data_IF_215849707647
#
_entry.id   IF_215849707647
#
_cell.length_a   1.000
_cell.length_b   1.000
_cell.length_c   1.000
_cell.angle_alpha   90.00
_cell.angle_beta   90.00
_cell.angle_gamma   90.00
#
_symmetry.space_group_name_H-M   'P 1'
#
loop_
_entity.id
_entity.type
_entity.pdbx_description
1 polymer ?
#
# COMPACT_ATOMS: atom_id res chain seq x y z
N UNK A 1 4.19 -0.76 -6.85
CA UNK A 1 5.98 -0.73 -7.13
C UNK A 1 6.65 -2.25 -6.20
N UNK A 2 7.38 -2.87 -7.45
CA UNK A 2 8.52 -3.72 -7.13
C UNK A 2 9.78 -3.04 -6.53
N UNK A 3 10.34 -3.37 -5.33
CA UNK A 3 11.59 -3.32 -5.21
C UNK A 3 12.76 -4.19 -5.39
N UNK A 4 12.77 -5.08 -5.22
CA UNK A 4 13.34 -6.61 -5.29
C UNK A 4 13.20 -7.59 -5.76
N UNK A 5 13.69 -9.08 -6.51
CA UNK A 5 13.25 -9.80 -6.45
C UNK A 5 12.39 -10.12 -8.11
N UNK A 6 12.21 -10.86 -8.47
CA UNK A 6 11.85 -11.31 -10.12
C UNK A 6 9.96 -10.49 -9.94
N UNK A 7 10.11 -10.28 -11.22
CA UNK A 7 8.75 -9.65 -11.57
C UNK A 7 7.70 -10.77 -11.79
N UNK A 8 6.55 -10.54 -11.12
CA UNK A 8 5.83 -11.77 -11.17
C UNK A 8 4.52 -11.66 -12.55
N UNK A 9 4.41 -12.27 -12.79
CA UNK A 9 2.98 -12.14 -14.53
C UNK A 9 1.77 -11.91 -13.90
N UNK A 10 1.02 -10.84 -14.22
CA UNK A 10 -0.46 -10.81 -13.82
C UNK A 10 -1.04 -12.15 -14.13
N UNK A 11 -1.69 -13.06 -13.06
CA UNK A 11 -3.10 -13.48 -13.77
C UNK A 11 -2.99 -13.65 -15.57
N UNK A 12 -3.49 -12.58 -15.43
CA UNK A 12 -4.30 -12.13 -17.01
C UNK A 12 -3.24 -12.76 -18.35
N UNK A 13 -2.16 -12.23 -17.82
CA UNK A 13 -1.08 -12.31 -18.95
C UNK A 13 -0.84 -14.14 -19.19
N UNK A 14 -1.40 -15.01 -18.07
CA UNK A 14 -0.89 -16.25 -17.88
C UNK A 14 -2.54 -16.82 -18.40
N UNK A 15 -3.64 -16.12 -18.87
CA UNK A 15 -4.65 -16.74 -19.01
C UNK A 15 -5.24 -16.60 -20.45
N UNK A 16 -4.81 -18.47 -21.04
CA UNK A 16 -5.49 -18.61 -22.55
C UNK A 16 -7.14 -18.83 -23.02
N UNK A 17 -8.05 -18.75 -21.57
CA UNK A 17 -9.02 -19.42 -21.81
C UNK A 17 -10.30 -18.14 -21.90
N UNK A 18 -9.61 -16.73 -21.45
CA UNK A 18 -10.56 -15.79 -21.39
C UNK A 18 -11.28 -15.51 -20.32
N UNK A 19 -10.86 -16.16 -18.68
CA UNK A 19 -11.22 -16.20 -18.01
C UNK A 19 -11.18 -15.05 -16.85
N UNK A 20 -10.14 -14.25 -17.42
CA UNK A 20 -9.32 -13.94 -16.20
C UNK A 20 -9.50 -12.08 -16.40
N UNK A 21 -10.71 -11.71 -15.60
CA UNK A 21 -10.57 -10.25 -15.50
C UNK A 21 -9.39 -9.29 -14.56
N UNK A 22 -8.37 -8.66 -15.19
CA UNK A 22 -7.47 -7.27 -14.84
C UNK A 22 -7.91 -5.81 -14.84
N UNK A 23 -7.98 -5.47 -13.39
CA UNK A 23 -8.46 -4.48 -13.06
C UNK A 23 -6.85 -3.98 -12.36
N UNK A 24 -6.71 -2.47 -13.21
CA UNK A 24 -5.43 -1.76 -13.46
C UNK A 24 -6.01 -0.16 -12.62
N UNK A 25 -5.50 0.46 -11.57
CA UNK A 25 -6.09 1.65 -11.15
C UNK A 25 -4.45 2.67 -11.32
N UNK A 26 -4.65 3.85 -11.52
CA UNK A 26 -3.40 4.84 -11.65
C UNK A 26 -3.50 5.52 -10.28
N UNK A 27 -3.79 5.26 -9.18
CA UNK A 27 -4.36 5.86 -7.64
C UNK A 27 -3.16 5.97 -7.09
N UNK A 28 -2.89 4.32 -7.29
CA UNK A 28 -1.11 3.93 -6.23
C UNK A 28 0.16 4.34 -6.86
N UNK A 29 0.32 4.96 -8.15
CA UNK A 29 1.19 4.26 -9.20
C UNK A 29 1.11 6.50 -9.16
N UNK A 30 0.22 7.19 -9.43
CA UNK A 30 0.13 8.66 -9.63
C UNK A 30 -0.42 9.52 -7.99
N UNK A 31 -1.78 9.72 -8.31
CA UNK A 31 -2.10 9.84 -6.79
C UNK A 31 -3.57 9.83 -6.98
N UNK A 32 -4.43 9.34 -6.06
CA UNK A 32 -5.94 8.79 -5.81
C UNK A 32 -6.96 9.87 -5.98
N UNK A 33 -6.60 11.47 -6.43
CA UNK A 33 -7.75 11.99 -7.26
C UNK A 33 -7.59 11.88 -8.37
N UNK A 34 -7.03 11.33 -9.21
CA UNK A 34 -6.92 10.86 -10.31
C UNK A 34 -8.13 10.35 -10.86
N UNK A 35 -8.33 9.93 -10.13
CA UNK A 35 -9.91 8.47 -10.21
C UNK A 35 -10.03 8.23 -11.55
N UNK A 36 -9.00 7.85 -12.57
CA UNK A 36 -8.69 6.66 -13.65
C UNK A 36 -8.37 5.70 -12.75
N UNK A 37 -9.03 4.09 -13.44
CA UNK A 37 -8.68 3.09 -13.70
C UNK A 37 -9.12 2.40 -14.79
N UNK A 38 -8.64 1.58 -15.37
CA UNK A 38 -8.94 0.41 -16.44
C UNK A 38 -9.13 -1.14 -16.22
N UNK A 39 -9.49 -1.70 -17.36
CA UNK A 39 -10.14 -2.84 -17.07
C UNK A 39 -9.67 -3.85 -18.04
N UNK A 40 -9.21 -4.63 -18.25
CA UNK A 40 -8.88 -5.66 -19.17
C UNK A 40 -9.63 -6.77 -19.44
N UNK A 41 -10.47 -6.86 -19.95
CA UNK A 41 -11.71 -8.04 -19.95
C UNK A 41 -11.67 -8.58 -21.12
N UNK A 42 -12.02 -10.23 -21.59
CA UNK A 42 -12.11 -11.07 -22.63
C UNK A 42 -12.96 -10.73 -23.58
N UNK A 43 -12.53 -10.46 -24.68
CA UNK A 43 -13.43 -10.12 -25.50
C UNK A 43 -15.03 -10.31 -25.91
N UNK A 44 -15.06 -11.34 -25.35
CA UNK A 44 -17.18 -11.95 -25.56
C UNK A 44 -17.68 -11.20 -24.41
N UNK A 45 -17.16 -10.37 -24.17
CA UNK A 45 -17.67 -9.78 -22.58
C UNK A 45 -17.87 -8.00 -22.39
N UNK A 46 -16.76 -7.45 -23.79
CA UNK A 46 -16.47 -6.04 -23.53
C UNK A 46 -17.82 -5.07 -23.84
N UNK A 47 -18.62 -5.89 -24.44
CA UNK A 47 -20.50 -4.85 -24.73
C UNK A 47 -21.03 -4.90 -23.73
N UNK A 48 -21.06 -6.17 -22.96
CA UNK A 48 -21.70 -5.88 -21.36
C UNK A 48 -21.58 -5.26 -20.66
N UNK A 49 -19.93 -4.94 -20.57
CA UNK A 49 -18.92 -4.10 -19.81
C UNK A 49 -19.64 -2.52 -20.14
N UNK A 50 -19.38 -2.63 -21.29
CA UNK A 50 -19.23 -0.91 -22.32
C UNK A 50 -20.81 -0.49 -21.46
N UNK A 51 -21.36 -1.67 -21.91
CA UNK A 51 -23.13 -0.94 -21.59
C UNK A 51 -23.34 -0.91 -20.26
N UNK A 52 -22.95 -1.87 -19.47
CA UNK A 52 -22.82 -1.51 -18.17
C UNK A 52 -22.38 0.24 -17.16
N UNK A 53 -20.84 0.27 -18.17
CA UNK A 53 -20.21 1.45 -17.59
C UNK A 53 -21.19 3.01 -17.97
N UNK A 54 -21.89 2.88 -19.22
CA UNK A 54 -22.93 3.12 -19.86
C UNK A 54 -23.90 4.09 -18.91
N UNK A 55 -24.44 2.81 -18.45
CA UNK A 55 -25.40 2.76 -17.45
C UNK A 55 -25.28 3.69 -16.02
N UNK A 56 -23.96 3.05 -15.31
CA UNK A 56 -23.36 3.29 -13.98
C UNK A 56 -22.83 4.47 -14.04
N UNK A 57 -21.57 4.70 -14.59
CA UNK A 57 -21.01 6.33 -14.69
C UNK A 57 -20.61 6.90 -15.83
N UNK A 58 -21.78 6.29 -17.31
CA UNK A 58 -21.81 6.80 -17.86
C UNK A 58 -20.39 7.71 -19.26
N UNK A 59 -19.41 8.39 -18.20
CA UNK A 59 -18.14 8.58 -19.14
C UNK A 59 -17.29 8.67 -18.37
N UNK A 60 -16.08 8.30 -18.59
CA UNK A 60 -14.71 8.24 -17.29
C UNK A 60 -14.59 9.99 -18.17
N UNK A 61 -14.10 10.54 -16.59
CA UNK A 61 -13.04 11.72 -17.12
C UNK A 61 -12.68 11.72 -18.41
N UNK A 62 -13.05 12.88 -19.36
CA UNK A 62 -12.18 12.76 -20.58
C UNK A 62 -10.76 13.39 -20.50
N UNK A 63 -10.91 14.85 -19.90
CA UNK A 63 -9.55 15.75 -19.63
C UNK A 63 -8.74 14.91 -18.89
N UNK A 64 -8.62 14.36 -17.65
CA UNK A 64 -7.81 13.57 -16.93
C UNK A 64 -6.81 12.20 -17.79
N UNK A 65 -7.97 11.52 -18.61
CA UNK A 65 -7.45 10.63 -19.83
C UNK A 65 -6.40 11.20 -20.70
N UNK A 66 -6.85 12.37 -21.31
CA UNK A 66 -6.38 12.98 -22.28
C UNK A 66 -5.04 13.49 -21.60
N UNK A 67 -4.86 14.24 -20.45
CA UNK A 67 -3.44 14.58 -19.81
C UNK A 67 -2.61 13.34 -19.20
N UNK A 68 -3.45 11.90 -18.75
CA UNK A 68 -2.88 10.66 -18.85
C UNK A 68 -2.27 9.98 -20.21
N UNK A 69 -3.08 10.20 -20.98
CA UNK A 69 -2.02 9.91 -22.51
C UNK A 69 -0.63 10.61 -22.74
N UNK A 70 -0.86 12.21 -22.76
CA UNK A 70 0.41 12.72 -22.95
C UNK A 70 1.29 12.31 -21.97
N UNK A 71 1.33 12.24 -20.39
CA UNK A 71 2.13 11.98 -19.62
C UNK A 71 2.53 10.30 -19.62
N UNK A 72 1.80 9.82 -20.61
CA UNK A 72 2.15 8.02 -20.90
C UNK A 72 3.42 8.10 -22.29
N UNK A 73 2.22 8.91 -23.72
CA UNK A 73 3.31 9.00 -24.52
C UNK A 73 4.75 9.87 -24.67
N UNK A 74 4.61 10.74 -23.71
CA UNK A 74 6.08 12.11 -23.34
C UNK A 74 6.81 10.95 -22.90
N UNK A 75 6.58 9.87 -22.62
CA UNK A 75 7.64 8.84 -21.63
C UNK A 75 7.81 9.22 -20.14
N UNK A 76 6.64 10.79 -19.83
CA UNK A 76 6.61 11.11 -17.74
C UNK A 76 6.44 10.08 -17.26
N UNK A 77 5.52 9.33 -17.50
CA UNK A 77 4.91 8.26 -16.44
C UNK A 77 6.33 7.06 -16.54
N UNK A 78 6.61 6.57 -17.59
CA UNK A 78 8.09 5.57 -17.08
C UNK A 78 9.13 6.23 -16.32
N UNK A 79 9.44 7.90 -16.50
CA UNK A 79 10.25 8.33 -15.62
C UNK A 79 10.07 8.55 -14.09
N UNK A 80 8.46 8.81 -13.62
CA UNK A 80 7.97 8.81 -12.66
C UNK A 80 8.27 7.68 -11.82
N UNK A 81 7.84 6.31 -12.88
CA UNK A 81 7.95 4.47 -11.86
C UNK A 81 9.59 4.76 -11.74
N UNK A 82 10.33 5.13 -12.19
CA UNK A 82 11.54 4.82 -12.06
C UNK A 82 11.72 5.60 -10.78
N UNK A 83 11.92 6.69 -10.50
CA UNK A 83 11.97 7.71 -9.88
C UNK A 83 11.43 7.21 -8.10
N UNK A 84 10.24 6.54 -8.30
CA UNK A 84 9.03 6.86 -6.88
C UNK A 84 9.70 5.48 -6.78
N UNK A 85 10.33 4.41 -7.51
CA UNK A 85 10.62 2.82 -7.41
C UNK A 85 11.94 3.41 -5.85
N UNK A 86 12.97 4.15 -6.52
CA UNK A 86 13.94 4.71 -5.91
C UNK A 86 13.61 5.29 -4.55
N UNK A 87 13.04 6.52 -4.54
CA UNK A 87 11.95 6.90 -3.24
C UNK A 87 11.38 5.96 -1.93
N UNK A 88 11.24 4.90 -2.61
CA UNK A 88 9.92 4.32 -2.05
C UNK A 88 10.95 2.95 -0.95
N UNK A 89 12.24 2.52 -1.78
CA UNK A 89 13.10 1.57 -1.75
C UNK A 89 13.53 2.32 -0.85
N UNK A 90 14.26 3.55 -0.72
CA UNK A 90 15.09 4.35 0.48
C UNK A 90 13.87 4.69 1.73
N UNK A 91 13.11 4.83 1.31
CA UNK A 91 11.85 5.21 2.83
C UNK A 91 11.83 3.67 3.19
N UNK A 92 11.95 2.70 2.64
CA UNK A 92 11.35 1.03 3.20
C UNK A 92 12.89 0.96 4.24
N UNK A 93 13.98 1.16 3.52
CA UNK A 93 15.19 0.78 4.44
C UNK A 93 15.19 1.64 5.28
N UNK A 94 14.77 3.18 5.58
CA UNK A 94 14.65 3.70 6.58
C UNK A 94 13.51 3.18 7.83
N UNK A 95 12.63 2.74 7.12
CA UNK A 95 11.70 2.16 8.30
C UNK A 95 12.13 0.93 9.18
N UNK A 96 12.50 0.40 8.45
CA UNK A 96 12.95 -1.17 8.75
C UNK A 96 14.33 -0.94 9.83
N UNK A 97 15.50 0.51 9.12
CA UNK A 97 16.61 0.20 9.58
C UNK A 97 15.98 0.90 11.68
N UNK A 98 15.22 2.14 11.10
CA UNK A 98 14.61 2.56 12.87
C UNK A 98 13.61 1.59 13.35
N UNK A 99 13.15 0.55 12.57
CA UNK A 99 12.60 -0.14 13.54
C UNK A 99 13.38 -1.03 14.33
N UNK A 100 14.73 -1.88 14.04
CA UNK A 100 15.63 -2.62 14.45
C UNK A 100 16.09 -1.77 15.52
N UNK A 101 15.93 -0.42 15.11
CA UNK A 101 17.17 0.05 16.16
C UNK A 101 15.80 0.51 17.93
N UNK A 102 14.56 1.28 17.31
CA UNK A 102 13.94 1.70 18.40
C UNK A 102 12.29 0.65 18.65
N UNK A 103 12.68 -0.17 17.82
CA UNK A 103 11.08 -1.46 17.90
C UNK A 103 11.96 -2.84 18.16
N UNK A 104 12.67 -2.79 18.64
CA UNK A 104 13.10 -4.02 18.84
C UNK A 104 12.32 -4.72 20.32
N UNK A 105 11.85 -6.01 20.22
CA UNK A 105 11.03 -6.59 21.08
C UNK A 105 9.65 -6.16 20.74
N UNK A 106 9.35 -5.07 20.34
CA UNK A 106 7.61 -4.55 20.79
C UNK A 106 7.02 -4.68 19.52
N UNK A 107 7.56 -4.75 18.63
CA UNK A 107 7.24 -4.64 17.32
C UNK A 107 8.13 -5.80 16.19
N UNK A 108 8.16 -6.34 14.99
CA UNK A 108 9.31 -6.98 13.94
C UNK A 108 8.37 -6.94 12.99
N UNK A 109 9.13 -5.93 12.29
CA UNK A 109 8.41 -5.59 11.05
C UNK A 109 8.87 -6.19 9.44
N UNK A 110 7.91 -6.71 9.00
CA UNK A 110 8.89 -7.72 8.09
C UNK A 110 8.79 -6.74 6.40
N UNK A 111 10.30 -7.33 6.03
CA UNK A 111 10.72 -7.04 4.95
C UNK A 111 9.58 -7.48 3.57
N UNK A 112 9.68 -6.23 2.80
CA UNK A 112 8.27 -6.96 1.91
C UNK A 112 9.31 -6.29 -0.08
N UNK A 113 9.00 -7.33 -0.38
CA UNK A 113 9.69 -6.76 -1.84
C UNK A 113 9.52 -5.33 -2.50
N UNK A 114 8.03 -5.03 -2.45
CA UNK A 114 7.10 -4.57 -3.23
C UNK A 114 5.85 -4.19 -2.44
N UNK A 115 5.30 -2.90 -3.00
CA UNK A 115 4.10 -2.46 -2.22
C UNK A 115 4.63 -0.81 -1.70
N UNK A 116 3.63 -0.17 -1.00
CA UNK A 116 3.51 1.01 -0.34
C UNK A 116 3.65 0.68 1.24
N UNK A 117 3.22 -0.20 1.56
CA UNK A 117 3.14 -0.63 3.09
C UNK A 117 3.86 -1.65 3.44
N UNK A 118 4.44 -2.18 4.60
CA UNK A 118 4.83 -3.32 5.65
C UNK A 118 3.89 -3.47 6.85
N UNK A 119 3.89 -4.74 7.29
CA UNK A 119 3.84 -5.42 8.36
C UNK A 119 4.71 -5.61 9.24
N UNK A 120 3.90 -4.68 10.24
CA UNK A 120 4.81 -4.80 11.92
C UNK A 120 3.93 -5.54 13.20
N UNK A 121 4.29 -7.26 13.10
CA UNK A 121 4.32 -7.99 14.45
C UNK A 121 4.35 -7.44 15.41
N UNK A 122 3.41 -7.17 16.51
CA UNK A 122 3.67 -6.96 17.96
C UNK A 122 3.77 -8.02 18.72
N UNK A 123 4.12 -7.85 19.88
CA UNK A 123 5.09 -8.76 20.58
C UNK A 123 4.63 -7.99 22.30
N UNK A 124 5.01 -9.34 23.37
CA UNK A 124 4.58 -8.69 24.67
C UNK A 124 2.67 -9.41 24.66
N UNK A 125 2.72 -9.77 24.21
CA UNK A 125 0.65 -9.77 24.34
C UNK A 125 0.24 -8.23 23.93
N UNK A 126 0.80 -7.25 23.38
CA UNK A 126 -0.06 -5.96 22.83
C UNK A 126 -1.31 -6.20 22.05
N UNK A 127 -1.96 -5.41 22.44
CA UNK A 127 -3.52 -5.53 21.52
C UNK A 127 -3.50 -4.33 20.32
N UNK A 128 -3.85 -4.63 19.06
CA UNK A 128 -3.79 -4.04 18.32
C UNK A 128 -4.74 -2.29 18.44
N UNK A 129 -5.73 -2.54 18.52
CA UNK A 129 -6.83 -1.74 18.84
C UNK A 129 -6.02 -0.96 20.35
N UNK A 130 -5.53 -1.67 21.27
CA UNK A 130 -4.56 -0.35 22.00
C UNK A 130 -3.32 0.35 21.86
N UNK A 131 -2.53 -0.15 20.68
CA UNK A 131 -1.47 -0.03 19.94
C UNK A 131 -1.90 0.95 19.11
N UNK A 132 -2.91 1.51 18.67
CA UNK A 132 -3.83 2.54 17.51
C UNK A 132 -3.57 3.35 18.22
N UNK A 133 -4.23 3.35 19.77
CA UNK A 133 -5.18 4.52 20.55
C UNK A 133 -3.72 4.94 21.28
N UNK A 134 -3.04 4.55 21.88
CA UNK A 134 -1.14 4.68 22.20
C UNK A 134 -0.47 5.26 21.47
N UNK A 135 -0.59 4.81 19.53
CA UNK A 135 -0.05 5.69 18.57
C UNK A 135 -0.69 6.97 18.34
N UNK A 136 -1.92 6.99 17.96
CA UNK A 136 -2.64 8.24 17.58
C UNK A 136 -2.36 9.36 18.47
N UNK A 137 -2.21 8.99 20.02
CA UNK A 137 -2.03 9.80 20.63
C UNK A 137 -0.54 10.88 21.00
N UNK A 138 -0.25 9.93 20.27
CA UNK A 138 1.37 10.24 19.66
C UNK A 138 1.61 11.30 18.48
N UNK A 139 0.63 11.28 17.74
CA UNK A 139 0.65 11.46 16.32
C UNK A 139 1.28 10.67 15.45
N UNK A 140 0.79 9.23 15.44
CA UNK A 140 1.45 8.25 14.31
C UNK A 140 0.09 7.34 14.06
N UNK A 141 0.37 7.82 12.61
CA UNK A 141 -1.26 6.91 12.40
C UNK A 141 -0.92 5.49 12.02
N UNK A 142 -1.47 4.74 12.78
CA UNK A 142 -1.04 2.68 12.14
C UNK A 142 -2.63 2.25 11.83
N UNK A 143 -2.31 1.22 11.28
CA UNK A 143 -3.75 0.82 11.46
C UNK A 143 -3.69 -0.81 11.45
N UNK A 144 -4.80 -1.27 12.57
CA UNK A 144 -4.11 -2.62 13.38
C UNK A 144 -4.66 -3.85 12.39
N UNK A 145 -4.23 -5.14 12.47
CA UNK A 145 -4.66 -5.84 11.26
C UNK A 145 -5.87 -6.63 11.54
N UNK A 146 -6.54 -6.70 13.17
CA UNK A 146 -7.65 -7.00 13.61
C UNK A 146 -8.64 -6.52 12.38
N UNK A 147 -8.90 -5.59 11.49
CA UNK A 147 -9.49 -5.46 10.60
C UNK A 147 -9.31 -5.80 9.72
N UNK A 148 -8.65 -6.73 9.10
CA UNK A 148 -8.70 -7.20 8.14
C UNK A 148 -9.06 -8.57 8.06
N UNK A 149 -9.04 -9.36 9.27
CA UNK A 149 -9.90 -10.51 9.71
C UNK A 149 -11.54 -10.39 9.93
N UNK A 150 -11.80 -11.79 9.53
CA UNK A 150 -13.50 -12.07 9.98
C UNK A 150 -13.05 -12.97 10.96
N UNK A 151 -13.05 -12.47 12.19
CA UNK A 151 -13.00 -12.76 13.46
C UNK A 151 -11.60 -12.86 13.83
N UNK A 152 -11.25 -13.45 15.06
CA UNK A 152 -9.94 -12.94 16.11
C UNK A 152 -8.87 -13.33 14.90
N UNK A 153 -7.89 -11.98 15.42
CA UNK A 153 -6.57 -12.31 14.44
C UNK A 153 -5.76 -13.52 15.14
N UNK A 154 -5.14 -13.96 14.33
CA UNK A 154 -4.42 -14.94 14.76
C UNK A 154 -3.31 -14.72 15.54
N UNK A 155 -2.54 -13.24 15.06
CA UNK A 155 -1.30 -13.12 15.57
C UNK A 155 -1.78 -11.21 15.83
N UNK A 156 -1.50 -10.02 16.64
CA UNK A 156 -1.88 -9.06 16.81
C UNK A 156 -0.58 -8.50 15.95
N UNK A 157 -0.79 -7.40 14.69
CA UNK A 157 -0.15 -6.89 14.55
C UNK A 157 -0.59 -5.09 13.16
N UNK A 158 -0.07 -4.39 13.01
CA UNK A 158 0.15 -3.36 12.20
C UNK A 158 0.50 -3.02 10.58
N UNK A 159 -0.08 -2.86 10.09
CA UNK A 159 -0.10 -2.02 9.15
C UNK A 159 0.60 -0.77 9.30
N UNK A 160 2.17 -0.60 8.35
CA UNK A 160 3.11 0.41 8.70
C UNK A 160 2.81 0.99 7.05
N UNK A 161 2.41 2.12 7.24
CA UNK A 161 2.87 3.39 5.39
C UNK A 161 4.33 4.13 5.71
N UNK A 162 4.87 3.47 4.50
CA UNK A 162 6.32 4.24 4.27
C UNK A 162 6.14 5.10 2.83
N UNK A 163 5.35 5.29 2.03
CA UNK A 163 5.22 5.61 0.89
C UNK A 163 4.81 7.08 0.99
N UNK A 164 4.11 7.65 2.32
CA UNK A 164 3.16 8.89 2.45
C UNK A 164 4.21 10.05 2.64
N UNK A 165 5.42 10.08 3.37
CA UNK A 165 6.19 10.55 4.30
C UNK A 165 7.63 10.64 4.00
N UNK A 166 8.32 11.49 4.54
CA UNK A 166 10.04 11.22 4.28
C UNK A 166 10.73 10.54 5.20
N UNK A 167 12.04 10.79 4.85
CA UNK A 167 12.77 9.58 6.14
C UNK A 167 13.16 10.59 7.45
N UNK A 168 12.73 11.75 7.41
CA UNK A 168 12.77 12.20 8.88
C UNK A 168 11.46 12.28 9.55
N UNK A 169 10.19 11.95 8.84
CA UNK A 169 8.80 11.65 9.12
C UNK A 169 9.00 9.75 9.77
N UNK A 170 9.53 9.60 8.94
CA UNK A 170 9.81 7.95 9.29
C UNK A 170 10.50 7.62 10.95
N UNK A 171 11.68 8.06 10.78
CA UNK A 171 12.48 8.37 11.85
C UNK A 171 11.85 8.86 13.06
N UNK A 172 10.86 9.99 13.31
CA UNK A 172 10.27 10.02 14.31
C UNK A 172 8.77 9.45 14.78
N UNK A 173 8.23 8.89 13.65
CA UNK A 173 7.57 7.87 13.39
C UNK A 173 7.77 7.10 14.28
N UNK A 174 9.00 6.33 14.41
CA UNK A 174 9.33 5.03 14.87
C UNK A 174 10.01 5.13 16.34
N UNK A 175 10.37 6.65 16.87
CA UNK A 175 10.22 6.80 18.00
C UNK A 175 9.22 7.29 18.53
N UNK A 176 8.24 7.85 18.49
CA UNK A 176 7.03 8.06 18.81
C UNK A 176 6.26 6.31 19.03
N UNK A 177 6.28 5.10 17.91
CA UNK A 177 5.49 4.11 17.82
C UNK A 177 5.99 4.04 19.45
N UNK A 178 7.46 3.38 19.47
CA UNK A 178 8.19 2.78 20.40
C UNK A 178 7.77 3.01 21.74
N UNK A 179 7.60 4.35 22.09
CA UNK A 179 7.40 5.06 23.45
C UNK A 179 5.74 4.38 23.78
N UNK A 180 4.61 4.67 22.58
CA UNK A 180 3.18 4.00 22.25
C UNK A 180 3.21 2.53 22.94
N UNK A 181 4.21 1.84 22.06
CA UNK A 181 4.27 0.36 22.14
C UNK A 181 4.61 -0.21 23.87
N UNK A 182 5.83 0.99 24.47
CA UNK A 182 6.60 0.24 25.74
C UNK A 182 5.40 0.82 27.19
N UNK A 183 4.57 1.83 26.53
CA UNK A 183 3.62 1.66 27.14
C UNK A 183 2.22 0.85 27.70
N UNK A 184 1.74 -0.16 26.55
CA UNK A 184 1.32 -0.91 26.58
C UNK A 184 1.85 -2.17 27.33
N UNK A 185 2.94 -2.52 26.73
CA UNK A 185 3.27 -3.93 26.98
C UNK A 185 3.75 -4.09 28.21
N UNK A 186 3.94 -2.45 29.15
CA UNK A 186 3.74 -2.47 30.51
C UNK A 186 2.18 -2.81 31.28
N UNK A 187 1.32 -3.20 30.36
CA UNK A 187 -0.25 -3.02 31.30
C UNK A 187 -0.27 -4.58 30.93
N UNK A 188 -0.31 -5.49 29.68
CA UNK A 188 -0.37 -6.68 29.33
C UNK A 188 0.66 -7.79 30.12
#
# INVERSE_FOLDING_TARGET
FRYAGRPVPALQGLDRHGLVLFAGTFSKVLFPSLRLAYLVIPPGLVDRFAATISVTSRYAPVLEQAVLCDFITEGHFGRHLRRMREVYAERLSVLLEAGRERLAGLLEISTVEAGLQTVGWLRGGIDGEAALEAAAARGVEVTPLSRYYRGQPVREGLQLGFAAVDAQEIRRGARELAVALEGESKKA
#
